data_IF_416675292855
#
_entry.id   IF_416675292855
#
_cell.length_a   1.000
_cell.length_b   1.000
_cell.length_c   1.000
_cell.angle_alpha   90.00
_cell.angle_beta   90.00
_cell.angle_gamma   90.00
#
_symmetry.space_group_name_H-M   'P 1'
#
loop_
_entity.id
_entity.type
_entity.pdbx_description
1 polymer ?
#
# COMPACT_ATOMS: atom_id res chain seq x y z
N UNK A 1 -2.56 -16.81 -6.43
CA UNK A 1 -2.80 -15.56 -6.57
C UNK A 1 -1.56 -14.62 -5.24
N UNK A 2 -0.94 -13.85 -5.60
CA UNK A 2 -0.41 -13.33 -4.87
C UNK A 2 -0.57 -12.10 -4.51
N UNK A 3 -1.74 -12.45 -3.33
CA UNK A 3 -2.11 -11.22 -2.73
C UNK A 3 -1.67 -10.85 -1.29
N UNK A 4 -0.70 -9.86 -0.78
CA UNK A 4 -0.15 -9.63 0.40
C UNK A 4 -1.21 -9.36 1.78
N UNK A 5 -1.99 -10.69 1.87
CA UNK A 5 -3.00 -10.34 2.66
C UNK A 5 -2.47 -10.37 4.47
N UNK A 6 -2.64 -9.02 4.77
CA UNK A 6 -2.46 -8.86 6.94
C UNK A 6 -3.48 -9.45 7.16
N UNK A 7 -3.42 -9.99 8.29
CA UNK A 7 -4.77 -11.01 8.88
C UNK A 7 -5.18 -9.85 10.21
N UNK A 8 -4.69 -9.10 10.55
CA UNK A 8 -5.38 -8.17 11.06
C UNK A 8 -4.26 -6.52 10.39
N UNK A 9 -5.00 -5.16 10.58
CA UNK A 9 -4.68 -3.89 10.60
C UNK A 9 -3.21 -3.83 11.13
N UNK A 10 -1.66 -3.42 10.51
CA UNK A 10 -0.61 -3.37 11.13
C UNK A 10 -0.09 -1.64 10.20
N UNK A 11 0.13 -0.88 10.72
CA UNK A 11 1.30 0.09 9.81
C UNK A 11 2.21 -0.30 9.10
N UNK A 12 2.05 -0.08 8.11
CA UNK A 12 3.55 -0.96 6.72
C UNK A 12 3.50 -0.29 5.96
N UNK A 13 4.38 -0.52 4.93
CA UNK A 13 4.69 0.50 3.72
C UNK A 13 5.38 -0.73 2.76
N UNK A 14 4.96 -1.89 3.40
CA UNK A 14 5.21 -3.10 2.79
C UNK A 14 6.82 -2.99 2.60
N UNK A 15 7.51 -2.50 2.45
CA UNK A 15 9.07 -2.79 2.37
C UNK A 15 9.60 -3.96 2.53
N UNK A 16 9.36 -5.42 3.24
CA UNK A 16 9.84 -6.34 3.33
C UNK A 16 9.32 -7.27 1.60
N UNK A 17 8.16 -6.79 1.29
CA UNK A 17 7.61 -7.13 0.05
C UNK A 17 8.51 -6.59 -1.26
N UNK A 18 8.10 -5.09 -1.31
CA UNK A 18 9.43 -4.71 -2.27
C UNK A 18 10.83 -5.16 -2.48
N UNK A 19 11.22 -5.21 -1.08
CA UNK A 19 12.71 -5.75 -1.13
C UNK A 19 13.04 -7.09 -2.15
N UNK A 20 12.02 -7.96 -1.38
CA UNK A 20 11.75 -9.59 -1.83
C UNK A 20 11.17 -9.48 -3.45
N UNK A 21 10.45 -8.32 -3.56
CA UNK A 21 10.24 -7.99 -5.59
C UNK A 21 11.02 -7.69 -6.41
N UNK A 22 12.00 -6.86 -5.71
CA UNK A 22 13.06 -6.12 -6.44
C UNK A 22 14.41 -7.42 -6.85
N UNK A 23 14.58 -8.22 -5.48
CA UNK A 23 15.56 -9.14 -5.17
C UNK A 23 15.09 -10.37 -6.36
N UNK A 24 13.96 -10.33 -6.59
CA UNK A 24 13.30 -11.52 -7.24
C UNK A 24 13.24 -10.73 -9.02
N UNK A 25 13.75 -9.58 -9.31
CA UNK A 25 13.15 -9.13 -10.42
C UNK A 25 14.72 -8.53 -11.51
N UNK A 26 14.11 -7.96 -12.83
CA UNK A 26 15.40 -7.18 -13.27
C UNK A 26 15.48 -5.78 -12.66
N UNK A 27 16.68 -5.04 -12.79
CA UNK A 27 16.72 -3.52 -11.98
C UNK A 27 15.84 -2.49 -12.90
N UNK A 28 15.42 -3.07 -13.91
CA UNK A 28 14.08 -1.80 -14.59
C UNK A 28 12.88 -1.77 -14.43
N UNK A 29 12.43 -2.99 -13.80
CA UNK A 29 11.35 -2.99 -13.59
C UNK A 29 10.10 -2.46 -12.68
N UNK A 30 9.35 -1.76 -12.48
CA UNK A 30 8.73 -0.71 -11.98
C UNK A 30 7.72 -1.91 -10.86
N UNK A 31 7.94 -1.99 -9.44
CA UNK A 31 7.70 -2.49 -8.65
C UNK A 31 5.84 -1.36 -8.22
N UNK A 32 4.75 -2.79 -7.95
CA UNK A 32 3.51 -1.85 -8.22
C UNK A 32 2.85 -2.67 -6.64
N UNK A 33 2.10 -2.43 -5.91
CA UNK A 33 0.82 -3.31 -4.73
C UNK A 33 -0.43 -3.13 -5.64
N UNK A 34 -0.42 -4.31 -6.68
CA UNK A 34 -1.43 -4.42 -7.41
C UNK A 34 -2.67 -4.31 -6.97
N UNK A 35 -2.92 -5.27 -6.27
CA UNK A 35 -3.71 -5.53 -4.84
C UNK A 35 -3.87 -5.73 -3.54
N UNK A 36 -4.15 -4.97 -3.19
CA UNK A 36 -3.80 -4.79 -1.31
C UNK A 36 -5.28 -4.78 -0.51
N UNK A 37 -5.52 -5.77 0.45
CA UNK A 37 -6.67 -5.14 1.48
C UNK A 37 -6.11 -4.07 2.34
N UNK A 38 -5.33 -3.76 2.74
CA UNK A 38 -4.88 -2.66 3.42
C UNK A 38 -3.77 -1.97 3.31
N UNK A 39 -4.76 -0.35 3.06
CA UNK A 39 -3.37 0.32 2.46
C UNK A 39 -1.79 0.58 3.07
N UNK A 40 -0.94 0.88 2.55
CA UNK A 40 0.00 1.55 3.49
C UNK A 40 0.01 2.89 3.61
N UNK A 41 1.14 2.63 5.09
CA UNK A 41 0.70 3.74 5.75
C UNK A 41 1.11 4.89 5.31
N UNK A 42 0.26 6.27 5.03
CA UNK A 42 1.31 7.39 4.49
C UNK A 42 2.60 8.00 4.84
N UNK A 43 2.61 8.15 6.49
CA UNK A 43 3.19 8.69 7.00
C UNK A 43 4.81 7.58 7.14
N UNK A 44 4.96 6.26 6.96
CA UNK A 44 5.60 5.10 7.19
C UNK A 44 6.30 5.35 5.64
N UNK A 45 5.05 5.42 4.25
CA UNK A 45 5.77 5.39 3.28
C UNK A 45 6.57 6.37 2.89
N UNK A 46 6.09 8.03 3.33
CA UNK A 46 7.00 9.40 3.02
C UNK A 46 8.52 8.60 3.93
N UNK A 47 8.48 8.21 5.28
CA UNK A 47 10.05 8.31 5.68
C UNK A 47 10.91 7.38 4.89
N UNK A 48 10.37 6.30 5.00
CA UNK A 48 10.98 4.86 4.08
C UNK A 48 11.46 5.24 2.67
N UNK A 49 10.45 6.17 1.96
CA UNK A 49 10.86 5.99 0.56
C UNK A 49 10.49 4.85 -0.19
N UNK A 50 9.89 3.84 0.60
CA UNK A 50 9.77 2.26 -0.34
C UNK A 50 8.96 2.86 -1.73
N UNK A 51 9.55 2.82 -2.78
CA UNK A 51 9.29 3.20 -4.41
C UNK A 51 8.30 2.42 -4.85
N UNK A 52 7.14 2.18 -4.18
CA UNK A 52 5.72 1.53 -5.09
C UNK A 52 5.24 2.85 -6.11
N UNK A 53 5.67 2.00 -7.44
CA UNK A 53 4.55 2.95 -8.54
C UNK A 53 2.91 3.05 -8.00
N UNK A 54 2.43 2.28 -7.48
CA UNK A 54 0.80 2.22 -7.32
C UNK A 54 0.92 1.32 -6.40
N UNK A 55 -0.42 1.63 -5.54
CA UNK A 55 -1.49 0.86 -4.77
C UNK A 55 -2.82 0.73 -5.21
N UNK A 56 -3.17 -0.08 -5.05
CA UNK A 56 -4.98 -0.57 -5.63
C UNK A 56 -5.31 -1.77 -4.32
N UNK A 57 -6.59 -0.66 -3.20
CA UNK A 57 -7.22 -1.48 -2.60
C UNK A 57 -8.30 -2.47 -3.55
N UNK A 58 -8.31 -3.64 -2.53
CA UNK A 58 -9.26 -4.78 -3.40
C UNK A 58 -10.45 -3.85 -2.88
N UNK A 59 -12.24 -4.32 -4.13
CA UNK A 59 -12.82 -4.14 -4.31
C UNK A 59 -14.26 -4.56 -2.52
N UNK A 60 -15.15 -4.08 -3.01
CA UNK A 60 -16.08 -4.07 -1.38
C UNK A 60 -15.52 -4.12 -0.15
N UNK A 61 -15.44 -5.06 0.74
CA UNK A 61 -14.88 -5.43 2.12
C UNK A 61 -14.06 -3.74 2.15
N UNK A 62 -12.78 -4.08 1.28
CA UNK A 62 -11.80 -3.55 2.01
C UNK A 62 -11.36 -1.99 1.52
N UNK A 63 -12.98 -1.47 0.82
CA UNK A 63 -12.96 -0.16 0.33
C UNK A 63 -14.75 0.36 1.13
N UNK A 64 -15.59 -0.44 1.70
CA UNK A 64 -16.94 -0.43 2.20
C UNK A 64 -16.59 -0.83 3.70
N UNK A 65 -16.78 0.34 4.18
CA UNK A 65 -16.64 0.04 5.92
C UNK A 65 -15.30 0.08 6.65
N UNK A 66 -15.10 0.40 7.92
CA UNK A 66 -13.88 0.31 8.30
C UNK A 66 -13.16 -0.42 9.33
N UNK A 67 -13.38 -1.60 9.06
CA UNK A 67 -12.63 -3.04 9.15
C UNK A 67 -11.15 -3.14 8.69
N UNK A 68 -11.36 -2.82 7.12
CA UNK A 68 -10.18 -2.90 6.99
C UNK A 68 -9.19 -1.60 6.61
N UNK A 69 -9.83 -0.69 6.16
CA UNK A 69 -9.15 0.79 6.19
C UNK A 69 -10.25 1.75 6.72
N UNK A 70 -9.84 2.47 7.53
CA UNK A 70 -10.77 3.00 8.60
C UNK A 70 -10.62 5.17 8.06
N UNK A 71 -11.80 5.67 8.06
CA UNK A 71 -11.88 6.37 7.28
C UNK A 71 -11.49 7.89 7.33
N UNK A 72 -10.60 7.70 8.83
CA UNK A 72 -9.54 8.48 9.07
C UNK A 72 -8.24 7.96 8.75
N UNK A 73 -7.70 7.23 8.51
CA UNK A 73 -6.46 6.60 7.61
C UNK A 73 -6.34 7.11 5.86
N UNK A 74 -7.92 6.75 4.94
CA UNK A 74 -8.51 7.09 4.10
C UNK A 74 -7.99 9.01 3.71
N UNK A 75 -8.36 8.87 4.38
CA UNK A 75 -8.45 10.89 4.76
C UNK A 75 -7.16 10.97 4.61
N UNK A 76 -5.74 10.81 5.47
CA UNK A 76 -4.67 11.18 6.21
C UNK A 76 -3.97 10.46 4.70
N UNK A 77 -4.25 9.42 4.38
CA UNK A 77 -3.66 9.21 2.81
C UNK A 77 -3.86 10.09 1.67
N UNK A 78 -5.40 10.14 1.40
CA UNK A 78 -5.80 11.08 0.34
C UNK A 78 -5.19 12.51 0.69
N UNK A 79 -5.23 13.19 1.91
CA UNK A 79 -4.62 14.64 2.27
C UNK A 79 -3.08 15.24 2.22
N UNK A 80 -2.37 14.00 1.90
CA UNK A 80 -0.97 14.01 1.78
C UNK A 80 -0.04 14.52 0.83
N UNK A 81 0.96 15.54 0.49
CA UNK A 81 1.15 15.93 -0.76
C UNK A 81 2.15 14.30 -1.46
N UNK A 82 2.49 13.41 -0.52
CA UNK A 82 3.11 12.18 -1.22
C UNK A 82 2.42 11.53 -2.15
N UNK A 83 0.81 11.91 -1.79
CA UNK A 83 0.10 11.19 -2.80
C UNK A 83 -0.28 11.85 -4.18
N UNK A 84 0.07 10.68 -4.92
CA UNK A 84 -0.59 11.64 -6.37
C UNK A 84 -2.30 11.28 -6.88
N UNK A 85 -2.97 12.13 -6.53
CA UNK A 85 -4.79 11.99 -6.91
C UNK A 85 -4.68 12.49 -8.23
N UNK A 86 -6.01 12.57 -8.52
CA UNK A 86 -6.66 12.56 -9.86
C UNK A 86 -7.15 14.34 -9.76
#
# INVERSE_FOLDING_TARGET
>A
MCGVALEKYAKTDYREDYDKLVAATTKNKAAALAEVGYIPDIETLERSHTPWAYYMTWSKEFCVGEQYNSTAQLQKMYASEYAIML
#
